data_IF_675353551633
#
_entry.id   IF_675353551633
#
_cell.length_a   1.000
_cell.length_b   1.000
_cell.length_c   1.000
_cell.angle_alpha   90.00
_cell.angle_beta   90.00
_cell.angle_gamma   90.00
#
_symmetry.space_group_name_H-M   'P 1'
#
loop_
_entity.id
_entity.type
_entity.pdbx_description
1 polymer ?
#
# COMPACT_ATOMS: atom_id res chain seq x y z
N UNK A 1 31.29 13.35 -27.86
CA UNK A 1 31.05 14.31 -26.68
C UNK A 1 29.59 13.04 -25.57
N UNK A 2 29.72 12.97 -24.55
CA UNK A 2 29.32 12.05 -23.70
C UNK A 2 27.74 12.19 -23.78
N UNK A 3 26.82 11.44 -24.01
CA UNK A 3 25.48 11.91 -24.06
C UNK A 3 24.89 12.11 -22.31
N UNK A 4 23.79 13.18 -22.48
CA UNK A 4 23.05 13.39 -20.93
C UNK A 4 22.90 11.77 -20.45
N UNK A 5 22.97 11.92 -19.09
CA UNK A 5 22.42 10.59 -18.83
C UNK A 5 20.89 11.23 -18.28
N UNK A 6 19.97 9.76 -18.55
CA UNK A 6 18.41 10.09 -18.17
C UNK A 6 18.69 10.69 -16.55
N UNK A 7 18.15 11.98 -16.31
CA UNK A 7 17.38 12.28 -14.97
C UNK A 7 16.97 10.96 -14.27
N UNK A 8 17.20 10.47 -13.09
CA UNK A 8 16.95 9.57 -11.99
C UNK A 8 15.24 9.47 -11.81
N UNK A 9 14.79 8.36 -11.96
CA UNK A 9 13.10 8.16 -11.82
C UNK A 9 12.73 8.53 -10.23
N UNK A 10 11.82 9.43 -10.22
CA UNK A 10 11.19 10.44 -9.26
C UNK A 10 9.92 9.36 -8.38
N UNK A 11 10.18 8.81 -8.03
CA UNK A 11 8.63 8.25 -6.94
C UNK A 11 8.39 8.89 -5.68
N UNK A 12 7.26 9.21 -5.21
CA UNK A 12 6.43 9.15 -4.06
C UNK A 12 6.20 7.77 -3.33
N UNK A 13 7.02 7.66 -2.56
CA UNK A 13 6.67 6.27 -1.95
C UNK A 13 5.70 5.73 -0.89
N UNK A 14 5.12 6.77 -0.33
CA UNK A 14 4.34 6.68 0.13
C UNK A 14 2.98 8.13 0.33
N UNK A 15 1.61 6.97 -0.18
CA UNK A 15 0.53 7.78 -0.12
C UNK A 15 -0.36 6.53 -0.14
N UNK A 16 -2.00 7.28 0.72
CA UNK A 16 -3.02 6.11 0.40
C UNK A 16 -3.87 6.25 -0.40
N UNK A 17 -5.24 5.34 -0.65
CA UNK A 17 -5.86 6.03 -1.95
C UNK A 17 -6.78 4.73 -1.00
N UNK A 18 -8.10 5.76 -1.00
CA UNK A 18 -9.43 5.02 -0.17
C UNK A 18 -11.04 5.25 -0.48
N UNK A 19 -12.02 4.82 -0.93
CA UNK A 19 -13.28 4.73 -1.64
C UNK A 19 -13.97 4.89 -0.07
N UNK A 20 -14.51 5.87 0.86
CA UNK A 20 -15.41 5.73 2.02
C UNK A 20 -16.50 5.37 1.95
N UNK A 21 -16.87 5.24 0.21
CA UNK A 21 -18.34 4.43 0.18
C UNK A 21 -18.26 2.53 -0.11
N UNK A 22 -16.96 2.57 -0.36
CA UNK A 22 -16.22 1.09 -0.31
C UNK A 22 -16.40 0.27 1.09
N UNK A 23 -15.51 1.42 2.01
CA UNK A 23 -14.78 0.64 3.40
C UNK A 23 -14.54 1.98 3.91
N UNK A 24 -15.34 2.02 5.01
CA UNK A 24 -15.27 2.90 6.21
C UNK A 24 -13.65 2.55 7.02
N UNK A 25 -13.25 3.87 7.20
CA UNK A 25 -12.09 3.87 7.71
C UNK A 25 -12.35 4.26 9.12
N UNK A 26 -11.92 3.11 9.98
CA UNK A 26 -11.82 2.96 11.74
C UNK A 26 -11.20 4.14 12.59
N UNK A 27 -9.97 4.37 11.63
CA UNK A 27 -9.13 5.98 12.58
C UNK A 27 -9.77 6.91 12.11
N UNK A 28 -10.49 7.32 11.37
CA UNK A 28 -11.09 8.00 10.93
C UNK A 28 -11.77 8.75 12.03
N UNK A 29 -11.35 9.25 12.82
CA UNK A 29 -12.55 9.65 13.64
C UNK A 29 -12.01 11.21 14.45
N UNK A 30 -12.86 12.35 14.80
CA UNK A 30 -12.77 13.36 15.26
C UNK A 30 -12.68 14.71 14.67
N UNK A 31 -12.90 16.11 15.01
CA UNK A 31 -12.94 17.43 13.37
C UNK A 31 -11.26 17.06 13.42
N UNK A 32 -10.42 16.89 13.80
CA UNK A 32 -9.29 17.36 13.23
C UNK A 32 -8.86 16.27 11.69
N UNK A 33 -9.73 14.84 11.48
CA UNK A 33 -9.71 13.99 10.47
C UNK A 33 -10.84 14.62 9.51
N UNK A 34 -11.60 15.47 9.87
CA UNK A 34 -12.87 16.09 8.78
C UNK A 34 -12.03 16.17 7.04
N UNK A 35 -10.94 17.37 7.06
CA UNK A 35 -10.12 17.63 5.82
C UNK A 35 -10.28 16.47 4.94
N UNK A 36 -10.07 15.11 5.50
CA UNK A 36 -9.62 14.05 4.86
C UNK A 36 -10.32 12.44 5.20
N UNK A 37 -11.71 13.43 5.83
CA UNK A 37 -13.22 12.33 6.17
C UNK A 37 -14.14 12.66 4.49
N UNK A 38 -13.20 12.06 3.53
CA UNK A 38 -14.08 12.15 1.77
C UNK A 38 -12.97 11.07 1.34
N UNK A 39 -13.67 10.74 0.16
CA UNK A 39 -12.61 9.46 -1.03
C UNK A 39 -12.04 10.27 -1.49
N UNK A 40 -11.02 9.78 -1.79
CA UNK A 40 -9.25 10.11 -2.47
C UNK A 40 -9.02 8.79 -3.45
N UNK A 41 -9.15 9.20 -4.37
CA UNK A 41 -8.98 7.94 -6.01
C UNK A 41 -7.49 8.79 -6.43
N UNK A 42 -6.95 7.71 -7.64
CA UNK A 42 -5.73 7.70 -8.70
C UNK A 42 -5.98 8.76 -9.40
N UNK A 43 -7.50 9.34 -9.71
CA UNK A 43 -7.49 10.35 -10.29
C UNK A 43 -7.13 12.02 -10.04
N UNK A 44 -7.33 11.69 -8.76
CA UNK A 44 -7.79 13.24 -7.96
C UNK A 44 -5.54 13.31 -7.68
N UNK A 45 -5.30 12.19 -7.26
CA UNK A 45 -3.92 12.13 -7.31
C UNK A 45 -2.86 12.49 -8.33
N UNK A 46 -3.01 11.92 -9.56
CA UNK A 46 -2.16 11.88 -10.77
C UNK A 46 -2.03 13.72 -11.35
N UNK A 47 -2.71 14.68 -11.34
CA UNK A 47 -2.35 16.02 -11.53
C UNK A 47 -1.37 16.39 -10.61
N UNK A 48 -1.41 15.94 -9.15
CA UNK A 48 -0.54 16.43 -8.60
C UNK A 48 0.64 15.96 -8.60
N UNK A 49 1.04 14.28 -9.20
CA UNK A 49 2.43 14.18 -9.60
C UNK A 49 2.97 15.16 -10.72
N UNK A 50 2.19 15.04 -11.41
CA UNK A 50 2.70 15.71 -12.47
C UNK A 50 2.95 17.13 -12.41
N UNK A 51 2.40 18.13 -11.66
CA UNK A 51 2.66 19.52 -10.88
C UNK A 51 4.02 19.31 -9.98
N UNK A 52 4.14 18.30 -9.61
CA UNK A 52 5.60 18.17 -8.31
C UNK A 52 6.74 17.09 -8.76
N UNK A 53 6.33 16.71 -10.54
CA UNK A 53 7.78 15.93 -11.13
C UNK A 53 7.61 14.36 -10.80
N UNK A 54 6.95 14.00 -10.34
CA UNK A 54 6.63 13.13 -9.90
C UNK A 54 6.27 11.70 -11.14
N UNK A 55 7.25 10.77 -11.33
CA UNK A 55 7.48 9.79 -12.88
C UNK A 55 6.48 8.62 -12.36
N UNK A 56 6.44 8.42 -10.93
CA UNK A 56 5.37 7.18 -10.58
C UNK A 56 5.31 7.28 -8.74
N UNK A 57 4.67 5.98 -8.51
CA UNK A 57 4.37 6.03 -7.09
C UNK A 57 3.84 4.74 -6.17
N UNK A 58 4.42 4.65 -5.26
CA UNK A 58 3.79 3.42 -4.31
C UNK A 58 2.72 3.82 -3.37
N UNK A 59 2.10 3.06 -3.86
CA UNK A 59 0.26 3.45 -2.74
C UNK A 59 0.51 2.13 -1.77
N UNK A 60 -0.05 2.26 -0.84
CA UNK A 60 0.34 2.00 0.43
C UNK A 60 -1.02 1.54 1.36
N UNK A 61 -1.42 0.07 1.91
CA UNK A 61 -2.63 0.10 2.39
C UNK A 61 -3.64 1.18 3.50
N UNK A 62 -4.47 1.08 3.74
CA UNK A 62 -5.10 2.11 4.94
C UNK A 62 -5.48 1.67 6.10
N UNK A 63 -5.78 -0.20 5.92
CA UNK A 63 -7.03 -0.08 6.80
C UNK A 63 -6.53 -1.80 6.64
N UNK A 64 -6.40 -2.68 7.86
CA UNK A 64 -5.64 -4.03 7.57
C UNK A 64 -7.26 -5.10 7.17
N UNK A 65 -6.86 -5.04 5.96
CA UNK A 65 -8.10 -5.75 4.94
C UNK A 65 -6.92 -6.44 3.79
N UNK A 66 -7.00 -7.43 3.06
CA UNK A 66 -6.81 -8.29 2.27
C UNK A 66 -7.50 -7.77 0.60
N UNK A 67 -8.88 -7.32 1.27
CA UNK A 67 -9.51 -7.03 0.04
C UNK A 67 -9.02 -5.86 -0.28
N UNK A 68 -8.81 -4.73 0.63
CA UNK A 68 -8.00 -3.47 0.19
C UNK A 68 -6.91 -3.59 -0.55
N UNK A 69 -6.05 -4.28 -0.33
CA UNK A 69 -4.40 -4.83 -1.02
C UNK A 69 -5.44 -5.29 -2.78
N UNK A 70 -6.36 -6.06 -2.88
CA UNK A 70 -7.30 -6.37 -3.90
C UNK A 70 -7.25 -4.97 -4.70
N UNK A 71 -7.97 -4.18 -3.99
CA UNK A 71 -8.35 -2.86 -4.52
C UNK A 71 -7.39 -1.69 -5.28
N UNK A 72 -6.14 -2.19 -4.50
CA UNK A 72 -4.87 -1.29 -4.91
C UNK A 72 -4.24 -1.75 -5.77
N UNK A 73 -4.19 -3.42 -6.24
CA UNK A 73 -3.69 -3.67 -7.21
C UNK A 73 -4.50 -3.38 -8.47
N UNK A 74 -5.92 -3.36 -8.35
CA UNK A 74 -6.83 -2.68 -9.48
C UNK A 74 -7.04 -1.80 -9.59
N UNK A 75 -6.48 -0.16 -8.86
CA UNK A 75 -5.80 0.62 -9.28
C UNK A 75 -4.48 0.89 -9.95
N UNK A 76 -4.31 0.04 -9.66
CA UNK A 76 -2.41 0.03 -10.26
C UNK A 76 -2.50 -0.24 -11.57
N UNK A 77 -2.95 -1.80 -11.79
CA UNK A 77 -3.63 -1.87 -13.39
C UNK A 77 -4.11 -0.76 -14.40
N UNK A 78 -4.76 0.07 -13.68
CA UNK A 78 -5.82 1.28 -14.21
C UNK A 78 -4.93 2.62 -14.30
N UNK A 79 -3.79 2.34 -13.77
CA UNK A 79 -2.92 3.88 -13.92
C UNK A 79 -2.22 3.98 -14.87
N UNK A 80 -2.02 2.87 -15.79
CA UNK A 80 -1.36 3.17 -17.05
C UNK A 80 0.60 2.90 -16.39
N UNK A 81 0.71 2.68 -15.64
CA UNK A 81 2.18 2.05 -14.57
C UNK A 81 2.56 2.85 -13.92
N UNK A 82 1.45 4.67 -13.42
CA UNK A 82 1.92 5.51 -12.18
C UNK A 82 1.79 4.92 -11.14
N UNK A 83 1.03 4.06 -10.83
CA UNK A 83 1.08 3.42 -9.38
C UNK A 83 2.52 2.21 -9.63
N UNK A 84 3.34 2.39 -9.24
CA UNK A 84 4.45 1.19 -9.90
C UNK A 84 4.60 0.44 -8.55
N UNK A 85 4.03 0.14 -7.29
CA UNK A 85 3.95 -0.52 -6.88
C UNK A 85 2.99 -0.30 -5.33
N UNK A 86 2.44 -1.66 -4.95
CA UNK A 86 1.79 -1.70 -4.27
C UNK A 86 2.26 -2.31 -2.50
N UNK A 87 1.85 -1.29 -1.66
CA UNK A 87 2.58 -1.93 -0.21
C UNK A 87 0.89 -2.32 -0.13
N UNK A 88 0.84 -3.74 0.25
CA UNK A 88 -0.27 -4.33 0.39
C UNK A 88 -0.43 -4.83 1.61
N UNK A 89 -1.82 -5.53 2.63
CA UNK A 89 -2.08 -5.64 3.60
C UNK A 89 -2.40 -7.15 3.60
N UNK A 90 -1.61 -8.31 4.13
CA UNK A 90 -2.00 -9.82 4.31
C UNK A 90 -1.74 -10.10 5.96
N UNK A 91 -2.20 -11.19 6.56
CA UNK A 91 -2.31 -11.40 7.43
C UNK A 91 -0.71 -12.07 8.07
N UNK A 92 0.40 -12.06 8.43
CA UNK A 92 1.05 -12.47 8.65
C UNK A 92 1.37 -13.36 9.80
N UNK A 93 0.44 -13.88 10.29
CA UNK A 93 0.17 -14.91 11.21
C UNK A 93 -0.75 -16.08 10.18
N UNK A 94 -1.57 -15.85 9.36
CA UNK A 94 -1.85 -16.85 8.41
C UNK A 94 -0.82 -18.29 8.14
N UNK A 95 -1.35 -19.12 8.27
CA UNK A 95 0.34 -19.90 7.79
C UNK A 95 0.32 -20.49 6.21
N UNK A 96 -0.76 -20.19 5.87
CA UNK A 96 -0.69 -20.21 4.31
C UNK A 96 -0.77 -18.68 3.33
N UNK A 97 -0.11 -17.63 4.13
CA UNK A 97 0.81 -16.52 3.65
C UNK A 97 1.51 -16.88 2.45
N UNK A 98 2.19 -17.83 2.13
CA UNK A 98 2.94 -17.75 1.00
C UNK A 98 1.99 -17.74 -0.32
N UNK A 99 0.80 -18.79 -0.30
CA UNK A 99 -0.45 -19.22 -0.96
C UNK A 99 -1.16 -17.79 -1.66
N UNK A 100 -1.25 -17.17 -0.56
CA UNK A 100 -2.19 -15.97 -0.77
C UNK A 100 -1.22 -14.69 -1.21
N UNK A 101 -0.35 -14.54 -0.96
CA UNK A 101 0.87 -13.61 -1.69
C UNK A 101 0.94 -13.82 -3.18
N UNK A 102 1.24 -15.32 -3.59
CA UNK A 102 1.44 -15.47 -4.69
C UNK A 102 0.12 -15.78 -5.54
N UNK A 103 -0.85 -15.93 -5.02
CA UNK A 103 -2.10 -15.15 -5.57
C UNK A 103 -2.52 -14.10 -5.41
N UNK A 104 -2.03 -12.94 -5.33
CA UNK A 104 -2.23 -11.27 -5.54
C UNK A 104 -1.58 -11.29 -6.32
N UNK A 105 -1.42 -11.13 -7.79
CA UNK A 105 -0.87 -10.97 -8.53
C UNK A 105 -0.34 -9.44 -9.08
N UNK A 106 -0.20 -8.30 -10.06
CA UNK A 106 0.31 -7.28 -10.46
C UNK A 106 1.32 -6.78 -9.74
N UNK A 107 1.69 -5.80 -9.26
CA UNK A 107 2.89 -5.46 -8.80
C UNK A 107 2.95 -4.94 -7.07
N UNK A 108 2.56 -5.84 -6.48
CA UNK A 108 2.69 -6.08 -4.82
C UNK A 108 4.11 -5.94 -4.70
N UNK A 109 4.96 -5.21 -3.98
CA UNK A 109 5.93 -4.54 -3.58
C UNK A 109 6.53 -4.95 -2.15
N UNK A 110 5.40 -4.99 -1.65
CA UNK A 110 5.62 -5.08 0.01
C UNK A 110 4.73 -5.71 0.71
N UNK A 111 4.42 -5.82 2.10
CA UNK A 111 3.15 -5.88 3.20
C UNK A 111 3.52 -4.47 4.44
N UNK A 112 2.68 -4.37 4.77
CA UNK A 112 2.77 -3.74 5.83
C UNK A 112 1.55 -4.00 6.70
N UNK A 113 1.90 -3.90 8.32
CA UNK A 113 0.76 -4.10 9.52
C UNK A 113 0.94 -3.32 10.34
N UNK A 114 -0.12 -2.71 10.81
CA UNK A 114 -0.15 -1.69 12.02
C UNK A 114 -0.38 -2.27 12.97
N UNK A 115 1.19 -2.09 13.24
CA UNK A 115 1.63 -2.93 14.93
C UNK A 115 1.22 -2.19 15.64
N UNK A 116 0.96 -0.56 15.36
CA UNK A 116 0.74 0.44 16.55
C UNK A 116 -0.19 0.22 17.19
N UNK A 117 -1.14 -0.79 16.71
CA UNK A 117 -2.67 -0.84 16.77
C UNK A 117 -2.85 -2.34 18.05
N UNK A 118 -1.57 -3.08 17.81
CA UNK A 118 -1.54 -4.15 18.82
C UNK A 118 -1.31 -3.43 20.13
N UNK A 119 -1.83 -4.61 20.87
CA UNK A 119 -2.33 -4.33 22.62
C UNK A 119 -0.77 -5.06 22.88
N UNK A 120 -0.15 -6.07 22.47
CA UNK A 120 0.91 -7.18 23.13
C UNK A 120 2.04 -6.34 22.03
N UNK A 121 2.52 -5.78 23.09
CA UNK A 121 4.17 -5.22 22.69
C UNK A 121 5.17 -5.86 22.03
N UNK A 122 5.18 -7.62 22.49
CA UNK A 122 6.08 -8.49 21.13
C UNK A 122 5.08 -8.96 20.46
N UNK A 123 4.23 -8.32 19.79
CA UNK A 123 3.45 -8.81 18.85
C UNK A 123 4.42 -9.66 17.56
N UNK A 124 5.30 -8.51 16.85
CA UNK A 124 5.88 -8.66 16.06
C UNK A 124 7.40 -10.49 16.34
N UNK A 125 7.36 -10.54 17.90
CA UNK A 125 8.40 -11.30 18.38
C UNK A 125 7.37 -13.13 18.27
N UNK A 126 6.51 -12.85 17.97
CA UNK A 126 5.23 -14.02 17.39
C UNK A 126 5.88 -15.16 16.96
N UNK A 127 5.69 -16.41 17.39
CA UNK A 127 6.18 -16.84 15.80
C UNK A 127 5.47 -17.42 14.92
N UNK A 128 4.20 -17.11 14.88
CA UNK A 128 3.36 -17.13 13.93
C UNK A 128 4.11 -15.77 12.96
N UNK A 129 4.30 -14.64 13.22
CA UNK A 129 4.20 -13.22 12.99
C UNK A 129 6.11 -13.86 11.65
N UNK A 130 6.80 -14.20 12.80
CA UNK A 130 7.99 -14.27 12.30
C UNK A 130 8.46 -15.13 11.54
N UNK A 131 7.59 -16.08 11.31
CA UNK A 131 7.14 -16.93 9.72
C UNK A 131 6.71 -16.34 8.85
N UNK A 132 5.40 -15.38 9.00
CA UNK A 132 4.92 -14.83 7.94
C UNK A 132 6.14 -13.64 7.30
N UNK A 133 6.40 -13.54 8.30
CA UNK A 133 7.84 -11.99 7.43
C UNK A 133 8.82 -13.18 6.36
N UNK A 134 8.90 -14.15 7.25
CA UNK A 134 10.01 -15.08 6.23
C UNK A 134 9.42 -15.37 5.08
N UNK A 135 8.29 -15.79 5.42
CA UNK A 135 7.58 -15.67 4.13
C UNK A 135 7.31 -14.65 2.90
N UNK A 136 6.94 -13.36 3.77
CA UNK A 136 6.92 -12.20 2.55
C UNK A 136 8.49 -12.06 2.00
N UNK A 137 9.71 -12.36 2.95
CA UNK A 137 10.83 -12.04 2.40
C UNK A 137 11.38 -12.97 1.62
N UNK A 138 10.55 -14.10 0.66
CA UNK A 138 10.97 -15.62 0.10
C UNK A 138 10.10 -15.21 -0.84
N UNK A 139 8.67 -13.91 -1.09
CA UNK A 139 8.07 -14.10 -2.21
C UNK A 139 8.64 -13.07 -3.62
#
# INVERSE_FOLDING_TARGET
MPQPQPAPRRIDAHHHLWDLGRRPQPWMTGPELDPIARTFDFAELEPLLDAHDFDATVVVQSSSSLDETRELLDAAAGSGGRIAGVVGWADLTDPGLADVLASLGGPLVGVRHQVQDEADPWWLARAGVRRGLAAVAAA
#
